data_IF_735364932461
#
_entry.id   IF_735364932461
#
_cell.length_a   1.000
_cell.length_b   1.000
_cell.length_c   1.000
_cell.angle_alpha   90.00
_cell.angle_beta   90.00
_cell.angle_gamma   90.00
#
_symmetry.space_group_name_H-M   'P 1'
#
loop_
_entity.id
_entity.type
_entity.pdbx_description
1 polymer ?
#
# COMPACT_ATOMS: atom_id res chain seq x y z
N UNK A 1 12.63 -36.23 -13.85
CA UNK A 1 12.77 -36.78 -12.42
C UNK A 1 12.05 -37.45 -12.02
N UNK A 2 11.81 -38.56 -11.37
CA UNK A 2 10.71 -39.58 -10.74
C UNK A 2 10.06 -39.11 -9.67
N UNK A 3 8.90 -38.70 -9.90
CA UNK A 3 8.08 -38.14 -8.95
C UNK A 3 8.09 -38.84 -7.60
N UNK A 4 8.03 -40.45 -8.11
CA UNK A 4 7.85 -40.98 -6.94
C UNK A 4 8.59 -41.34 -5.61
N UNK A 5 9.93 -40.97 -6.56
CA UNK A 5 11.11 -41.10 -5.60
C UNK A 5 11.70 -39.75 -4.52
N UNK A 6 10.82 -38.56 -5.28
CA UNK A 6 11.00 -37.27 -4.29
C UNK A 6 9.62 -37.29 -3.56
N UNK A 7 8.26 -37.72 -3.08
CA UNK A 7 7.86 -38.52 -2.30
C UNK A 7 8.53 -39.50 -1.36
N UNK A 8 8.88 -40.42 -1.71
CA UNK A 8 9.36 -41.34 -0.62
C UNK A 8 10.78 -40.69 0.13
N UNK A 9 11.41 -39.95 -0.51
CA UNK A 9 12.17 -39.12 -0.23
C UNK A 9 11.94 -37.90 1.30
N UNK A 10 10.67 -37.98 0.62
CA UNK A 10 9.73 -36.42 1.86
C UNK A 10 10.36 -35.16 1.31
N UNK A 11 10.51 -35.06 0.30
CA UNK A 11 11.59 -33.42 -0.01
C UNK A 11 10.62 -32.66 0.01
N UNK A 12 9.17 -32.08 -0.26
CA UNK A 12 8.58 -31.40 0.17
C UNK A 12 8.62 -30.90 1.58
N UNK A 13 8.53 -32.22 2.22
CA UNK A 13 8.86 -32.38 3.50
C UNK A 13 9.85 -31.06 4.58
N UNK A 14 10.79 -31.47 3.56
CA UNK A 14 12.60 -31.10 3.67
C UNK A 14 12.69 -29.61 3.35
N UNK A 15 11.63 -29.17 2.33
CA UNK A 15 11.00 -28.01 2.12
C UNK A 15 10.47 -27.19 3.11
N UNK A 16 9.51 -27.82 3.40
CA UNK A 16 8.65 -27.42 4.43
C UNK A 16 9.43 -26.41 5.45
N UNK A 17 10.39 -27.25 5.83
CA UNK A 17 11.21 -26.34 7.11
C UNK A 17 11.94 -25.32 6.80
N UNK A 18 11.88 -24.63 5.52
CA UNK A 18 12.32 -23.41 5.37
C UNK A 18 11.51 -22.69 4.93
N UNK A 19 9.92 -22.74 5.32
CA UNK A 19 8.99 -21.57 4.94
C UNK A 19 8.74 -20.68 5.75
N UNK A 20 9.30 -21.26 6.93
CA UNK A 20 9.10 -20.55 8.39
C UNK A 20 10.65 -19.08 8.15
N UNK A 21 11.61 -19.72 7.64
CA UNK A 21 12.88 -18.49 7.40
C UNK A 21 12.36 -17.47 6.30
N UNK A 22 11.87 -17.80 5.43
CA UNK A 22 11.41 -16.85 3.84
C UNK A 22 10.69 -15.66 4.45
N UNK A 23 11.64 -14.79 4.27
CA UNK A 23 10.23 -13.44 4.56
C UNK A 23 9.55 -12.73 3.04
N UNK A 24 10.01 -13.06 1.98
CA UNK A 24 9.75 -12.62 0.51
C UNK A 24 8.99 -13.90 0.27
N UNK A 25 7.38 -12.98 -0.30
CA UNK A 25 6.94 -14.39 -0.93
C UNK A 25 7.43 -14.74 -2.40
N UNK A 26 8.19 -14.19 -3.17
CA UNK A 26 9.25 -14.50 -3.93
C UNK A 26 10.20 -15.81 -4.36
N UNK A 27 11.01 -15.80 -2.81
CA UNK A 27 11.77 -17.15 -2.07
C UNK A 27 10.64 -17.63 -1.40
N UNK A 28 9.14 -17.70 -0.83
CA UNK A 28 8.56 -18.71 -0.93
C UNK A 28 8.16 -19.69 -2.07
N UNK A 29 8.02 -19.00 -3.46
CA UNK A 29 7.56 -19.56 -4.75
C UNK A 29 8.79 -19.84 -5.36
N UNK A 30 10.10 -19.11 -4.80
CA UNK A 30 11.45 -20.28 -5.49
C UNK A 30 11.62 -21.25 -5.09
N UNK A 31 10.95 -21.39 -3.88
CA UNK A 31 11.28 -22.29 -2.34
C UNK A 31 10.08 -23.57 -3.39
N UNK A 32 9.10 -22.93 -3.37
CA UNK A 32 8.29 -24.20 -4.11
C UNK A 32 8.81 -24.72 -5.63
N UNK A 33 9.02 -23.82 -5.96
CA UNK A 33 9.49 -24.43 -7.63
C UNK A 33 10.96 -25.20 -7.74
N UNK A 34 11.50 -25.47 -6.18
CA UNK A 34 12.99 -25.94 -6.02
C UNK A 34 12.74 -27.39 -6.23
N UNK A 35 13.26 -28.14 -7.17
CA UNK A 35 13.46 -29.18 -7.25
C UNK A 35 15.20 -29.49 -7.84
N UNK A 36 15.72 -30.92 -7.28
CA UNK A 36 17.09 -31.59 -7.52
C UNK A 36 18.03 -31.09 -9.02
N UNK A 37 18.82 -30.67 -8.58
CA UNK A 37 19.60 -30.78 -10.15
C UNK A 37 21.03 -31.93 -9.69
N UNK A 38 21.20 -31.93 -10.97
CA UNK A 38 22.09 -33.02 -11.26
C UNK A 38 23.41 -32.12 -11.87
N UNK A 39 23.12 -30.94 -11.96
CA UNK A 39 24.14 -29.84 -13.31
C UNK A 39 24.88 -29.68 -12.10
N UNK A 40 26.44 -30.28 -12.18
CA UNK A 40 27.35 -29.71 -11.20
C UNK A 40 27.72 -27.92 -11.09
N UNK A 41 27.80 -27.65 -12.45
CA UNK A 41 27.61 -25.98 -12.20
C UNK A 41 26.65 -25.03 -11.62
N UNK A 42 25.37 -25.70 -11.60
CA UNK A 42 24.30 -25.03 -10.72
C UNK A 42 24.59 -25.36 -9.33
N UNK A 43 24.92 -26.58 -8.76
CA UNK A 43 25.31 -27.06 -7.47
C UNK A 43 26.60 -26.10 -7.56
N UNK A 44 27.42 -26.07 -7.50
CA UNK A 44 29.08 -25.83 -7.33
C UNK A 44 28.67 -23.81 -6.62
N UNK A 45 28.02 -22.91 -7.57
CA UNK A 45 27.23 -21.62 -7.52
C UNK A 45 26.22 -21.67 -6.86
N UNK A 46 25.57 -22.44 -6.33
CA UNK A 46 24.61 -22.52 -5.19
C UNK A 46 25.49 -22.68 -3.67
N UNK A 47 26.37 -23.62 -3.31
CA UNK A 47 27.06 -23.78 -2.40
C UNK A 47 28.42 -22.49 -2.17
N UNK A 48 28.55 -21.68 -3.38
CA UNK A 48 29.19 -21.00 -3.28
C UNK A 48 28.87 -19.60 -2.78
N UNK A 49 27.20 -19.29 -3.33
CA UNK A 49 26.23 -18.44 -3.03
C UNK A 49 26.27 -18.25 -1.31
N UNK A 50 25.91 -19.45 -0.69
CA UNK A 50 25.50 -19.77 0.35
C UNK A 50 27.13 -19.49 0.97
N UNK A 51 28.29 -19.74 0.68
CA UNK A 51 29.01 -19.78 1.60
C UNK A 51 29.66 -18.40 1.85
N UNK A 52 28.98 -17.52 0.53
CA UNK A 52 29.55 -16.21 0.84
C UNK A 52 28.51 -15.65 1.54
N UNK A 53 27.59 -15.68 1.53
CA UNK A 53 26.29 -15.27 2.46
C UNK A 53 26.79 -15.44 3.95
N UNK A 54 27.14 -16.64 4.15
CA UNK A 54 27.73 -16.84 5.70
C UNK A 54 28.57 -15.91 5.99
N UNK A 55 29.31 -16.01 5.53
CA UNK A 55 30.40 -14.98 5.40
C UNK A 55 29.97 -13.86 5.98
N UNK A 56 28.91 -12.96 4.88
CA UNK A 56 28.46 -11.73 4.88
C UNK A 56 27.93 -11.56 6.52
N UNK A 57 26.96 -12.81 6.74
CA UNK A 57 26.47 -12.46 8.54
C UNK A 57 27.75 -12.12 9.59
N UNK A 58 28.72 -13.49 9.57
CA UNK A 58 29.31 -12.88 9.96
C UNK A 58 29.80 -11.52 10.59
N UNK A 59 30.65 -11.06 9.07
CA UNK A 59 31.41 -9.52 8.99
C UNK A 59 30.20 -8.43 8.80
N UNK A 60 28.63 -8.73 9.27
CA UNK A 60 27.89 -7.91 9.07
C UNK A 60 26.16 -8.53 9.42
N UNK A 61 27.10 -8.58 11.22
CA UNK A 61 25.81 -9.69 12.05
C UNK A 61 23.83 -9.19 11.84
N UNK A 62 24.05 -7.06 11.45
CA UNK A 62 22.93 -6.39 11.56
C UNK A 62 22.33 -6.71 9.94
N UNK A 63 23.14 -7.34 8.96
CA UNK A 63 22.42 -6.88 7.81
C UNK A 63 21.09 -7.91 7.70
N UNK A 64 19.85 -7.42 7.02
CA UNK A 64 18.41 -7.28 6.91
C UNK A 64 18.06 -7.02 5.29
N UNK A 65 17.26 -7.76 5.24
CA UNK A 65 16.81 -7.94 3.56
C UNK A 65 15.09 -7.55 4.06
N UNK A 66 14.42 -6.17 3.43
CA UNK A 66 13.02 -6.24 3.60
C UNK A 66 11.77 -7.04 3.76
N UNK A 67 10.78 -7.36 4.22
CA UNK A 67 10.17 -8.52 3.70
C UNK A 67 9.72 -7.96 2.44
N UNK A 68 9.47 -8.31 1.22
CA UNK A 68 8.14 -7.78 0.04
C UNK A 68 7.66 -9.47 -0.09
N UNK A 69 5.98 -8.70 -0.66
CA UNK A 69 4.94 -9.63 -1.21
C UNK A 69 5.19 -9.88 -2.80
N UNK A 70 4.33 -10.87 -3.43
CA UNK A 70 4.32 -11.31 -4.61
C UNK A 70 3.77 -9.91 -5.44
N UNK A 71 4.48 -9.20 -6.66
CA UNK A 71 4.40 -8.59 -7.81
C UNK A 71 4.67 -8.90 -8.93
N UNK A 72 5.10 -9.91 -9.19
CA UNK A 72 5.07 -10.50 -10.81
C UNK A 72 3.21 -10.50 -11.45
N UNK A 73 2.11 -10.86 -10.57
CA UNK A 73 0.78 -10.32 -11.09
C UNK A 73 0.70 -9.34 -11.55
N UNK A 74 1.45 -8.34 -10.54
CA UNK A 74 0.93 -6.77 -10.65
C UNK A 74 1.94 -6.37 -11.48
N UNK A 75 3.38 -6.46 -12.14
CA UNK A 75 4.13 -6.25 -13.01
C UNK A 75 3.29 -6.60 -14.30
N UNK A 76 2.90 -7.89 -14.64
CA UNK A 76 2.16 -8.38 -15.98
C UNK A 76 1.22 -7.72 -16.18
N UNK A 77 0.49 -7.33 -15.40
CA UNK A 77 -0.88 -6.47 -15.56
C UNK A 77 -0.49 -4.98 -15.93
N UNK A 78 0.70 -4.27 -15.34
CA UNK A 78 0.86 -3.31 -16.15
C UNK A 78 1.96 -3.27 -17.01
N UNK A 79 2.53 -3.83 -17.24
CA UNK A 79 2.83 -4.17 -18.71
C UNK A 79 2.16 -4.77 -20.26
N UNK A 80 1.00 -5.04 -19.54
CA UNK A 80 -0.43 -5.68 -20.62
C UNK A 80 -0.93 -3.42 -20.66
N UNK A 81 -0.68 -2.89 -20.64
CA UNK A 81 -1.25 -1.50 -20.32
C UNK A 81 -2.49 -1.51 -19.02
N UNK A 82 -2.66 -2.22 -18.15
CA UNK A 82 -3.49 -1.74 -16.77
C UNK A 82 -2.82 -0.82 -15.96
N UNK A 83 -3.58 -0.32 -15.23
CA UNK A 83 -3.34 0.69 -14.25
C UNK A 83 -3.52 0.11 -12.75
N UNK A 84 -2.44 0.46 -11.45
CA UNK A 84 -2.52 -0.19 -11.28
C UNK A 84 -3.40 1.28 -10.01
N UNK A 85 -3.67 0.01 -8.53
CA UNK A 85 -4.16 0.87 -7.60
C UNK A 85 -3.39 0.91 -6.65
N UNK A 86 -3.41 1.71 -5.41
CA UNK A 86 -2.73 2.23 -3.90
C UNK A 86 -1.80 1.18 -3.39
N UNK A 87 -2.57 0.07 -3.11
CA UNK A 87 -1.92 -1.27 -2.71
C UNK A 87 -1.25 -2.18 -3.47
N UNK A 88 -1.43 -1.84 -4.62
CA UNK A 88 -0.34 -2.72 -5.99
C UNK A 88 0.81 -1.66 -5.67
N UNK A 89 0.69 -0.47 -5.33
CA UNK A 89 2.16 0.44 -5.73
C UNK A 89 2.69 0.22 -4.21
N UNK A 90 1.84 0.36 -3.16
CA UNK A 90 2.74 0.21 -2.18
C UNK A 90 3.27 -1.16 -2.18
N UNK A 91 2.98 -2.41 -2.84
CA UNK A 91 3.97 -3.28 -3.22
C UNK A 91 5.27 -3.46 -3.71
N UNK A 92 5.05 -2.49 -5.29
CA UNK A 92 6.55 -1.81 -5.95
C UNK A 92 7.11 -0.95 -4.89
N UNK A 93 6.49 -0.17 -4.48
CA UNK A 93 7.40 0.91 -3.87
C UNK A 93 8.14 0.29 -2.25
N UNK A 94 7.75 -1.45 -1.74
CA UNK A 94 8.44 -1.84 -1.07
C UNK A 94 9.69 -3.15 -1.50
N UNK A 95 9.72 -2.92 -2.83
CA UNK A 95 10.62 -3.83 -3.63
C UNK A 95 11.31 -2.84 -4.32
N UNK A 96 11.24 -1.89 -4.41
CA UNK A 96 11.98 -0.59 -5.20
C UNK A 96 12.98 -0.12 -3.80
N UNK A 97 12.64 -0.08 -2.86
CA UNK A 97 13.31 0.91 -1.22
C UNK A 97 14.32 -0.96 -1.00
N UNK A 98 13.62 -1.95 -1.01
CA UNK A 98 14.46 -3.13 -0.60
C UNK A 98 16.02 -2.98 -2.00
N UNK A 99 15.55 -2.88 -3.29
CA UNK A 99 16.42 -2.81 -4.28
C UNK A 99 17.51 -2.24 -3.43
N UNK A 100 17.10 -0.62 -3.61
CA UNK A 100 18.10 0.37 -3.34
C UNK A 100 18.97 0.17 -1.80
N UNK A 101 17.80 -0.28 -0.84
CA UNK A 101 18.92 -0.68 0.42
C UNK A 101 19.80 -1.70 -0.03
N UNK A 102 19.43 -2.28 -0.48
CA UNK A 102 21.03 -3.53 -0.66
C UNK A 102 21.38 -3.22 -1.52
N UNK A 103 21.42 -1.94 -2.51
CA UNK A 103 22.46 -1.47 -3.22
C UNK A 103 23.30 -0.91 -2.77
N UNK A 104 22.79 0.14 -1.66
CA UNK A 104 23.42 0.82 -1.01
C UNK A 104 24.06 0.07 0.03
N UNK A 105 23.75 -0.86 0.49
CA UNK A 105 24.39 -1.80 1.87
C UNK A 105 25.44 -2.16 0.86
N UNK A 106 25.52 -3.26 -0.30
CA UNK A 106 26.71 -3.66 -1.04
C UNK A 106 27.45 -2.75 -1.75
N UNK A 107 27.66 -1.30 -1.73
CA UNK A 107 28.10 -0.38 -1.91
C UNK A 107 28.69 -0.22 -1.57
N UNK A 108 28.83 0.02 0.22
CA UNK A 108 29.30 0.68 1.40
C UNK A 108 30.07 -0.86 1.80
N UNK A 109 29.91 -1.83 1.44
CA UNK A 109 30.35 -3.41 2.00
C UNK A 109 32.05 -3.22 2.32
N UNK A 110 32.77 -3.01 3.40
CA UNK A 110 34.10 -3.54 3.68
C UNK A 110 34.26 -4.90 4.11
N UNK A 111 35.58 -4.82 3.97
CA UNK A 111 36.63 -6.20 4.94
C UNK A 111 36.03 -7.30 4.54
N UNK A 112 34.61 -7.68 3.14
CA UNK A 112 34.43 -8.56 2.71
C UNK A 112 34.48 -8.60 1.42
N UNK A 113 34.82 -9.62 0.06
CA UNK A 113 34.90 -10.03 -1.52
C UNK A 113 33.94 -10.79 -1.71
N UNK A 114 32.57 -10.05 -2.20
CA UNK A 114 31.72 -11.15 -2.80
C UNK A 114 32.24 -11.30 -4.47
N UNK A 115 31.85 -12.93 -4.85
CA UNK A 115 32.61 -13.04 -6.16
C UNK A 115 30.83 -13.52 -6.86
N UNK A 116 30.29 -14.54 -6.00
CA UNK A 116 29.19 -15.01 -6.48
C UNK A 116 28.01 -14.23 -6.25
N UNK A 117 27.35 -13.83 -4.93
CA UNK A 117 26.60 -13.06 -4.59
C UNK A 117 26.99 -11.58 -5.24
N UNK A 118 27.91 -11.06 -5.74
CA UNK A 118 28.14 -9.90 -6.35
C UNK A 118 27.23 -9.63 -7.82
N UNK A 119 27.66 -10.80 -8.88
CA UNK A 119 26.40 -11.11 -9.50
C UNK A 119 25.22 -10.67 -9.60
N UNK A 120 23.98 -10.74 -8.39
CA UNK A 120 23.53 -10.59 -7.88
C UNK A 120 23.08 -9.34 -7.35
N UNK A 121 23.54 -9.00 -6.69
CA UNK A 121 23.71 -6.99 -6.43
C UNK A 121 24.29 -6.08 -7.15
N UNK A 122 24.79 -6.32 -8.49
CA UNK A 122 24.94 -6.00 -9.40
C UNK A 122 23.95 -5.89 -10.44
N UNK A 123 23.17 -6.75 -10.13
CA UNK A 123 21.98 -6.52 -11.15
C UNK A 123 20.40 -6.45 -10.41
N UNK A 124 20.32 -5.67 -9.37
CA UNK A 124 19.19 -5.00 -8.97
C UNK A 124 19.46 -3.40 -9.73
N UNK A 125 18.31 -2.90 -9.53
CA UNK A 125 18.38 -1.62 -9.88
C UNK A 125 17.58 -0.27 -8.97
N UNK A 126 18.45 0.68 -9.25
CA UNK A 126 17.75 1.45 -8.22
C UNK A 126 17.22 2.66 -9.10
N UNK A 127 15.60 2.94 -8.70
CA UNK A 127 14.96 4.27 -9.74
C UNK A 127 14.09 5.27 -8.56
N UNK A 128 15.65 5.91 -8.16
CA UNK A 128 15.84 7.09 -7.51
C UNK A 128 14.03 7.54 -7.71
N UNK A 129 13.88 7.94 -8.90
CA UNK A 129 12.74 8.83 -9.50
C UNK A 129 11.59 8.25 -8.87
N UNK A 130 11.56 7.22 -9.54
CA UNK A 130 10.37 6.18 -9.43
C UNK A 130 10.02 6.38 -7.70
N UNK A 131 11.35 6.18 -6.67
CA UNK A 131 10.95 5.99 -5.23
C UNK A 131 10.59 7.36 -4.70
N UNK A 132 10.74 8.54 -5.42
CA UNK A 132 10.37 9.93 -5.21
C UNK A 132 8.58 10.13 -5.74
N UNK A 133 8.08 9.67 -7.06
CA UNK A 133 6.53 9.49 -7.47
C UNK A 133 6.21 8.69 -6.52
N UNK A 134 6.47 7.62 -5.84
CA UNK A 134 5.76 6.53 -4.89
C UNK A 134 5.74 7.11 -3.61
N UNK A 135 6.60 8.37 -2.97
CA UNK A 135 5.56 9.48 -2.05
C UNK A 135 4.40 9.96 -2.00
N UNK A 136 4.04 9.80 -3.26
CA UNK A 136 2.40 10.32 -3.39
C UNK A 136 1.32 9.43 -2.36
N UNK A 137 1.68 8.10 -2.32
CA UNK A 137 1.10 7.41 -1.37
C UNK A 137 1.89 6.85 -0.02
N UNK A 138 1.21 7.07 0.87
CA UNK A 138 1.67 6.91 2.22
C UNK A 138 1.22 5.29 2.78
N UNK A 139 1.71 4.95 3.64
CA UNK A 139 2.09 3.42 4.25
C UNK A 139 0.22 3.12 4.52
N UNK A 140 -0.38 4.31 4.98
CA UNK A 140 -1.57 4.01 5.27
C UNK A 140 -2.28 3.44 3.74
N UNK A 141 -2.27 3.61 2.93
CA UNK A 141 -2.85 3.48 1.61
C UNK A 141 -3.66 4.49 0.94
N UNK A 142 -3.36 5.83 1.65
CA UNK A 142 -3.83 6.89 0.57
C UNK A 142 -3.21 7.79 -0.06
N UNK A 143 -3.51 8.72 -0.68
CA UNK A 143 -2.99 9.62 -1.83
C UNK A 143 -2.70 11.04 -0.91
N UNK A 144 -1.43 11.19 -1.04
CA UNK A 144 -1.15 12.35 -0.23
C UNK A 144 -1.45 13.10 -0.57
N UNK A 145 -1.17 14.79 -0.58
CA UNK A 145 -1.91 15.92 -0.84
C UNK A 145 -1.04 16.53 -1.45
N UNK A 146 -0.01 16.34 -2.01
CA UNK A 146 0.89 16.93 -2.60
C UNK A 146 1.66 15.55 -3.60
N UNK A 147 0.55 14.93 -4.14
CA UNK A 147 0.29 14.12 -5.15
C UNK A 147 0.03 14.95 -6.08
N UNK A 148 -0.89 15.91 -6.10
CA UNK A 148 -0.52 17.24 -6.99
C UNK A 148 -1.19 17.89 -6.55
N UNK A 149 -1.33 19.63 -7.28
CA UNK A 149 -1.77 20.39 -7.35
C UNK A 149 -3.31 20.47 -7.01
N UNK A 150 -3.69 19.98 -7.92
CA UNK A 150 -5.21 20.00 -8.21
C UNK A 150 -5.84 19.36 -7.27
N UNK A 151 -5.35 18.23 -6.36
CA UNK A 151 -5.59 16.92 -5.81
C UNK A 151 -5.70 18.03 -4.18
N UNK A 152 -4.48 18.98 -3.71
CA UNK A 152 -4.29 19.41 -2.56
C UNK A 152 -5.56 21.02 -3.02
N UNK A 153 -5.82 21.23 -4.06
CA UNK A 153 -6.69 22.30 -4.33
C UNK A 153 -8.04 21.96 -4.08
N UNK A 154 -8.45 20.75 -4.34
CA UNK A 154 -9.83 20.44 -4.69
C UNK A 154 -10.35 20.21 -2.81
N UNK A 155 -9.18 19.22 -2.29
CA UNK A 155 -9.11 18.52 -0.69
C UNK A 155 -9.59 20.05 -0.29
N UNK A 156 -8.70 21.77 -0.13
CA UNK A 156 -9.07 22.17 0.78
C UNK A 156 -10.44 22.91 0.38
N UNK A 157 -11.17 23.28 -0.70
CA UNK A 157 -12.25 23.49 -1.29
C UNK A 157 -13.23 22.84 -0.04
N UNK A 158 -13.25 21.38 -0.28
CA UNK A 158 -13.76 20.15 0.07
C UNK A 158 -13.68 20.88 1.92
N UNK A 159 -12.59 20.85 2.42
CA UNK A 159 -12.51 21.44 3.88
C UNK A 159 -13.38 22.61 4.53
N UNK A 160 -12.71 23.73 3.16
CA UNK A 160 -13.50 25.00 3.39
C UNK A 160 -15.28 24.86 3.21
N UNK A 161 -15.72 24.38 2.66
CA UNK A 161 -17.01 24.12 2.24
C UNK A 161 -18.05 23.24 3.46
N UNK A 162 -17.57 22.11 3.32
CA UNK A 162 -17.46 21.21 5.19
C UNK A 162 -17.55 22.19 6.03
N UNK A 163 -16.77 23.71 6.25
CA UNK A 163 -16.56 24.08 7.39
C UNK A 163 -17.53 25.32 7.57
N UNK A 164 -18.46 25.74 6.03
CA UNK A 164 -18.82 26.60 6.42
C UNK A 164 -20.51 26.33 6.16
N UNK A 165 -20.44 24.61 6.04
CA UNK A 165 -22.03 24.03 6.23
C UNK A 165 -22.05 24.09 8.04
N UNK A 166 -21.14 23.43 8.60
CA UNK A 166 -20.69 23.64 10.21
C UNK A 166 -21.28 24.69 10.69
N UNK A 167 -20.96 25.99 9.89
CA UNK A 167 -20.72 27.82 10.76
C UNK A 167 -22.34 28.06 10.60
N UNK A 168 -22.71 27.80 9.22
CA UNK A 168 -24.22 27.86 8.86
C UNK A 168 -25.33 27.45 10.12
N UNK A 169 -24.86 25.69 9.83
CA UNK A 169 -25.51 24.88 10.71
C UNK A 169 -25.77 25.75 12.35
N UNK A 170 -24.60 25.92 12.06
CA UNK A 170 -24.66 26.72 14.30
C UNK A 170 -25.60 28.00 14.30
N UNK A 171 -25.30 28.65 13.33
CA UNK A 171 -25.68 30.12 13.16
C UNK A 171 -27.74 29.85 13.13
N UNK A 172 -27.63 28.90 12.39
CA UNK A 172 -29.15 28.24 12.62
C UNK A 172 -29.93 27.57 13.66
N UNK A 173 -29.21 26.99 13.98
CA UNK A 173 -29.19 26.94 15.50
C UNK A 173 -29.23 27.84 16.49
N UNK A 174 -28.57 28.80 16.81
CA UNK A 174 -28.95 29.69 18.10
C UNK A 174 -30.33 30.75 17.11
N UNK A 175 -30.12 31.40 15.78
CA UNK A 175 -31.14 32.14 15.44
C UNK A 175 -32.54 31.21 15.82
N UNK A 176 -32.78 29.93 15.72
CA UNK A 176 -34.35 29.53 14.99
C UNK A 176 -34.31 28.18 16.64
N UNK A 177 -33.45 28.28 17.36
CA UNK A 177 -33.77 27.30 18.88
C UNK A 177 -35.17 27.09 19.22
N UNK A 178 -36.11 28.23 19.10
CA UNK A 178 -37.48 28.14 19.71
C UNK A 178 -38.35 27.36 18.70
N UNK A 179 -37.48 27.16 17.24
CA UNK A 179 -38.29 26.27 16.30
C UNK A 179 -38.05 24.71 16.56
N UNK A 180 -37.03 24.50 17.02
CA UNK A 180 -36.46 23.26 16.93
C UNK A 180 -36.55 22.75 18.06
N UNK A 181 -37.11 21.18 18.35
CA UNK A 181 -37.43 20.08 18.78
C UNK A 181 -35.81 19.96 19.99
N UNK A 182 -35.02 19.83 19.30
CA UNK A 182 -33.51 19.77 20.14
C UNK A 182 -32.78 20.95 19.62
N UNK A 183 -31.83 21.35 20.12
CA UNK A 183 -30.84 22.18 19.31
C UNK A 183 -29.25 21.49 19.38
N UNK A 184 -29.76 20.84 18.55
CA UNK A 184 -28.40 20.05 17.88
C UNK A 184 -28.36 19.66 16.23
N UNK A 185 -27.64 20.11 15.53
CA UNK A 185 -27.38 19.19 14.17
C UNK A 185 -27.58 17.76 14.41
N UNK A 186 -28.92 16.93 13.53
CA UNK A 186 -28.43 15.87 13.72
C UNK A 186 -28.68 15.29 12.13
N UNK A 187 -28.25 13.80 11.87
CA UNK A 187 -27.92 13.63 10.84
C UNK A 187 -28.67 12.57 10.42
N UNK A 188 -29.44 12.39 9.01
CA UNK A 188 -30.21 11.07 8.24
C UNK A 188 -30.17 10.92 6.93
N UNK A 189 -29.82 9.90 6.54
CA UNK A 189 -29.25 9.52 5.50
C UNK A 189 -27.95 10.13 5.05
N UNK A 190 -27.38 10.96 6.06
CA UNK A 190 -25.43 11.18 5.86
C UNK A 190 -25.95 12.63 5.32
N UNK A 191 -27.10 12.83 5.57
CA UNK A 191 -27.36 14.61 5.29
C UNK A 191 -27.39 15.29 6.60
N UNK A 192 -26.73 16.26 7.14
CA UNK A 192 -26.71 17.11 8.15
C UNK A 192 -28.66 18.27 8.50
N UNK A 193 -29.25 18.18 9.30
CA UNK A 193 -30.67 18.45 9.17
C UNK A 193 -30.93 19.01 10.73
N UNK A 194 -31.83 19.51 10.44
CA UNK A 194 -32.13 20.63 11.71
C UNK A 194 -33.22 19.87 12.35
N UNK A 195 -33.59 19.11 13.70
CA UNK A 195 -35.03 19.01 14.49
C UNK A 195 -35.94 20.00 14.55
N UNK A 196 -37.01 19.92 13.29
CA UNK A 196 -37.71 21.16 13.41
C UNK A 196 -39.32 20.56 13.94
N UNK A 197 -40.03 21.78 14.89
CA UNK A 197 -41.12 21.22 15.21
C UNK A 197 -42.50 21.15 14.49
N UNK A 198 -43.15 20.13 13.93
CA UNK A 198 -43.95 20.19 13.44
C UNK A 198 -45.07 21.56 12.60
N UNK A 199 -45.42 21.80 13.98
CA UNK A 199 -46.17 23.17 14.01
C UNK A 199 -44.56 24.63 12.94
N UNK A 200 -43.91 24.28 12.86
CA UNK A 200 -43.29 25.31 12.49
C UNK A 200 -42.33 24.75 11.17
N UNK A 201 -42.50 23.52 10.53
CA UNK A 201 -42.37 22.78 9.21
C UNK A 201 -41.89 23.82 8.19
N UNK A 202 -42.95 24.97 7.86
CA UNK A 202 -43.11 25.71 6.55
C UNK A 202 -42.29 26.76 7.11
N UNK A 203 -41.82 27.48 8.26
CA UNK A 203 -40.78 28.40 8.66
C UNK A 203 -39.72 28.06 8.38
N UNK A 204 -39.31 27.19 8.50
CA UNK A 204 -37.79 26.68 7.97
C UNK A 204 -37.53 26.28 6.38
N UNK A 205 -37.10 27.26 5.76
CA UNK A 205 -36.81 26.86 4.08
C UNK A 205 -35.75 25.76 3.99
N UNK A 206 -35.88 24.25 2.97
CA UNK A 206 -35.31 23.71 3.38
C UNK A 206 -36.06 22.34 2.70
N UNK A 207 -35.31 21.15 2.36
CA UNK A 207 -35.73 19.90 2.11
C UNK A 207 -35.95 19.04 3.35
N UNK A 208 -37.02 18.41 3.36
CA UNK A 208 -37.90 17.65 4.56
C UNK A 208 -36.83 15.91 4.21
N UNK A 209 -36.38 15.60 4.83
CA UNK A 209 -35.61 14.31 4.52
C UNK A 209 -36.32 13.23 5.34
N UNK A 210 -36.70 13.29 6.76
CA UNK A 210 -37.16 12.40 7.60
C UNK A 210 -38.07 13.16 8.51
N UNK A 211 -39.21 12.31 8.95
CA UNK A 211 -40.33 12.70 10.29
C UNK A 211 -40.08 11.42 11.07
N UNK A 212 -40.01 11.75 12.75
CA UNK A 212 -40.24 11.15 13.66
C UNK A 212 -41.36 10.57 13.62
N UNK A 213 -41.35 9.18 14.90
CA UNK A 213 -42.56 8.17 14.26
C UNK A 213 -43.78 8.90 14.82
N UNK A 214 -43.55 9.38 16.02
CA UNK A 214 -44.58 10.25 16.39
C UNK A 214 -45.22 11.20 15.60
N UNK A 215 -44.53 12.10 14.34
CA UNK A 215 -44.76 13.14 13.17
C UNK A 215 -44.86 14.12 13.74
N UNK A 216 -43.91 14.50 15.90
CA UNK A 216 -43.68 15.88 15.99
C UNK A 216 -42.68 16.54 15.71
N UNK A 217 -41.59 15.64 15.33
CA UNK A 217 -40.39 15.74 14.42
C UNK A 217 -40.07 16.14 13.46
N UNK A 218 -39.71 17.40 12.59
CA UNK A 218 -39.43 16.48 10.86
C UNK A 218 -37.97 17.21 10.77
N UNK A 219 -37.51 16.62 10.26
CA UNK A 219 -35.85 16.72 9.75
C UNK A 219 -35.84 17.60 8.87
N UNK A 220 -35.30 18.59 8.71
CA UNK A 220 -34.99 19.92 7.35
C UNK A 220 -33.74 20.24 7.12
N UNK A 221 -33.37 19.57 6.07
CA UNK A 221 -31.83 20.31 5.16
C UNK A 221 -32.01 21.70 5.27
N UNK A 222 -31.49 22.45 5.54
CA UNK A 222 -31.49 24.03 5.59
C UNK A 222 -31.23 24.35 4.03
N UNK A 223 -32.43 25.28 3.51
CA UNK A 223 -31.60 26.04 1.63
C UNK A 223 -30.03 26.00 1.39
N UNK A 224 -29.78 26.71 2.60
CA UNK A 224 -28.22 27.34 2.91
C UNK A 224 -27.31 26.09 2.70
N UNK A 225 -27.65 25.13 3.61
CA UNK A 225 -27.00 23.90 3.62
C UNK A 225 -27.09 23.06 2.40
N UNK A 226 -28.06 23.22 1.93
CA UNK A 226 -28.20 21.83 0.39
C UNK A 226 -27.25 22.24 -1.32
N UNK A 227 -27.12 24.43 -1.07
CA UNK A 227 -26.11 24.83 -1.92
C UNK A 227 -24.75 24.27 -1.83
N UNK A 228 -24.32 24.41 -0.42
CA UNK A 228 -22.77 23.98 -0.21
C UNK A 228 -22.70 22.26 -0.19
N UNK A 229 -23.58 21.13 0.49
CA UNK A 229 -23.89 20.16 0.18
C UNK A 229 -23.64 19.31 -1.19
N UNK A 230 -24.16 20.12 -2.59
CA UNK A 230 -24.03 19.79 -3.96
C UNK A 230 -22.30 19.96 -4.11
N UNK A 231 -22.39 21.38 -4.08
CA UNK A 231 -20.73 21.61 -4.23
C UNK A 231 -19.81 20.52 -3.49
N UNK A 232 -19.77 20.54 -2.37
CA UNK A 232 -19.06 19.10 -1.40
C UNK A 232 -19.02 17.52 -2.73
N UNK A 233 -20.80 17.49 -2.74
CA UNK A 233 -20.87 16.26 -3.71
C UNK A 233 -19.65 16.29 -4.86
N UNK A 234 -20.34 17.31 -5.17
CA UNK A 234 -19.18 17.69 -6.70
C UNK A 234 -17.72 17.59 -7.08
N UNK A 235 -17.43 18.43 -5.66
CA UNK A 235 -15.87 18.57 -5.51
C UNK A 235 -15.31 16.87 -5.13
N UNK A 236 -15.88 16.24 -4.27
CA UNK A 236 -16.12 15.04 -3.89
C UNK A 236 -15.74 14.07 -5.35
N UNK A 237 -16.55 14.15 -6.21
CA UNK A 237 -16.23 13.56 -7.64
C UNK A 237 -15.03 13.79 -8.46
N UNK A 238 -14.99 15.44 -8.65
CA UNK A 238 -13.64 15.73 -8.73
C UNK A 238 -12.39 15.10 -8.49
N UNK A 239 -12.28 15.17 -6.84
CA UNK A 239 -11.56 14.59 -5.72
C UNK A 239 -11.00 13.19 -6.36
N UNK A 240 -12.12 11.98 -6.82
CA UNK A 240 -11.97 10.73 -7.20
C UNK A 240 -11.65 10.82 -8.31
N UNK A 241 -12.23 11.67 -9.41
CA UNK A 241 -11.43 11.57 -11.28
C UNK A 241 -9.72 12.14 -11.38
N UNK A 242 -9.26 12.74 -10.13
CA UNK A 242 -7.98 13.19 -9.94
C UNK A 242 -7.45 12.33 -9.01
N UNK A 243 -7.70 11.69 -8.35
CA UNK A 243 -7.43 10.56 -7.90
C UNK A 243 -6.85 9.35 -8.94
N UNK A 244 -8.15 8.78 -9.40
CA UNK A 244 -7.44 8.02 -10.78
C UNK A 244 -6.59 8.28 -11.84
N UNK A 245 -6.71 9.91 -12.00
CA UNK A 245 -5.64 10.39 -13.04
C UNK A 245 -4.25 10.21 -12.19
N UNK A 246 -3.68 10.51 -11.15
CA UNK A 246 -2.33 10.36 -10.44
C UNK A 246 -2.76 8.73 -10.83
N UNK A 247 -3.49 7.88 -10.30
CA UNK A 247 -2.87 6.90 -10.55
C UNK A 247 -2.64 6.00 -11.95
N UNK A 248 -3.14 6.35 -12.73
CA UNK A 248 -2.70 6.35 -14.25
C UNK A 248 -1.36 6.65 -14.25
N UNK A 249 -1.39 7.80 -14.17
CA UNK A 249 0.11 9.23 -14.40
C UNK A 249 1.12 8.35 -13.44
N UNK A 250 1.27 7.81 -12.77
CA UNK A 250 2.13 6.73 -11.78
C UNK A 250 2.41 5.76 -12.65
N UNK A 251 1.52 5.28 -12.88
CA UNK A 251 1.54 3.41 -13.45
C UNK A 251 2.11 4.03 -14.93
N UNK A 252 1.43 4.66 -16.04
CA UNK A 252 2.58 5.14 -16.45
C UNK A 252 4.00 5.29 -16.48
N UNK A 253 4.55 5.89 -15.59
CA UNK A 253 5.98 6.17 -14.86
C UNK A 253 6.77 4.62 -14.89
N UNK A 254 6.03 3.87 -14.58
CA UNK A 254 6.39 2.56 -14.03
C UNK A 254 6.46 1.79 -14.74
N UNK A 255 5.56 1.94 -15.62
CA UNK A 255 5.20 0.96 -17.05
C UNK A 255 6.25 -0.24 -17.56
N UNK A 256 7.39 1.03 -17.90
CA UNK A 256 8.44 0.79 -18.78
C UNK A 256 9.97 -0.13 -18.12
N UNK A 257 9.38 -0.11 -16.46
CA UNK A 257 10.28 -0.56 -15.50
C UNK A 257 9.82 -1.74 -14.91
N UNK A 258 8.90 -2.30 -15.59
CA UNK A 258 7.88 -3.42 -15.16
C UNK A 258 8.64 -4.51 -14.58
N UNK A 259 9.24 -4.76 -15.70
CA UNK A 259 10.36 -6.37 -15.95
C UNK A 259 11.14 -6.37 -14.98
N UNK A 260 12.25 -5.00 -14.43
CA UNK A 260 12.93 -4.91 -14.06
C UNK A 260 12.98 -5.23 -12.58
N UNK A 261 11.82 -4.43 -12.16
CA UNK A 261 11.24 -4.25 -11.08
C UNK A 261 10.94 -5.81 -10.53
N UNK A 262 10.34 -6.59 -11.30
CA UNK A 262 9.38 -7.91 -11.50
C UNK A 262 11.11 -9.11 -11.44
N UNK A 263 12.02 -8.33 -11.75
CA UNK A 263 13.77 -8.79 -11.50
C UNK A 263 14.24 -8.75 -10.49
N UNK A 264 13.89 -7.97 -9.53
CA UNK A 264 14.41 -6.65 -8.71
C UNK A 264 14.04 -7.57 -7.43
N UNK A 265 12.57 -7.85 -7.52
CA UNK A 265 11.80 -8.85 -6.70
C UNK A 265 12.21 -10.32 -6.46
N UNK A 266 12.49 -10.92 -7.32
CA UNK A 266 13.33 -12.35 -8.10
C UNK A 266 14.50 -12.18 -7.01
N UNK A 267 15.30 -11.53 -7.22
CA UNK A 267 16.40 -11.33 -6.77
C UNK A 267 16.88 -11.20 -5.30
N UNK A 268 15.87 -10.13 -4.96
CA UNK A 268 15.58 -10.27 -3.25
C UNK A 268 15.38 -11.22 -2.76
N UNK A 269 14.35 -12.24 -3.61
CA UNK A 269 14.24 -13.58 -3.17
C UNK A 269 14.66 -14.41 -2.96
N UNK A 270 15.75 -14.49 -3.77
CA UNK A 270 16.78 -15.32 -4.14
C UNK A 270 18.10 -15.01 -3.13
N UNK A 271 18.17 -13.81 -2.67
CA UNK A 271 19.19 -13.74 -1.49
C UNK A 271 18.26 -13.71 -0.34
N UNK A 272 17.04 -13.65 0.19
CA UNK A 272 16.89 -14.34 1.24
C UNK A 272 16.54 -15.88 1.49
N UNK A 273 16.51 -16.78 0.57
CA UNK A 273 16.92 -18.02 0.25
C UNK A 273 18.47 -18.47 1.03
N UNK A 274 19.20 -17.49 -0.22
CA UNK A 274 20.67 -17.73 0.51
C UNK A 274 20.86 -17.26 1.63
N UNK A 275 20.51 -16.84 2.24
CA UNK A 275 20.49 -16.07 3.68
C UNK A 275 20.26 -16.84 4.89
N UNK A 276 19.20 -18.05 4.23
CA UNK A 276 18.39 -18.99 6.09
C UNK A 276 18.85 -20.46 5.48
N UNK A 277 19.90 -20.58 5.01
CA UNK A 277 20.36 -22.20 5.18
C UNK A 277 20.54 -22.40 6.21
N UNK A 278 20.03 -23.59 6.87
CA UNK A 278 20.18 -24.37 8.48
C UNK A 278 21.07 -23.89 9.04
N UNK A 279 22.07 -22.69 8.89
CA UNK A 279 22.75 -22.42 9.64
C UNK A 279 22.95 -21.60 10.57
N UNK A 280 21.48 -20.82 10.81
CA UNK A 280 21.76 -19.46 11.51
C UNK A 280 20.45 -19.30 12.19
N UNK A 281 20.14 -19.81 13.48
CA UNK A 281 18.90 -19.91 14.55
C UNK A 281 19.34 -18.44 14.59
N UNK A 282 18.04 -17.47 14.06
CA UNK A 282 18.06 -16.09 14.83
C UNK A 282 17.07 -16.58 16.38
N UNK A 283 17.88 -16.55 17.26
CA UNK A 283 17.16 -16.24 18.43
C UNK A 283 15.80 -15.60 18.47
N UNK A 284 14.44 -15.75 18.68
CA UNK A 284 13.61 -14.82 18.37
C UNK A 284 13.99 -13.92 19.87
N UNK A 285 13.94 -12.34 19.07
CA UNK A 285 13.91 -11.84 20.04
C UNK A 285 12.56 -11.64 20.95
N UNK A 286 12.65 -12.29 22.20
CA UNK A 286 11.31 -12.02 23.23
C UNK A 286 10.99 -10.68 23.38
N UNK A 287 10.67 -10.20 22.78
CA UNK A 287 9.51 -8.87 23.07
C UNK A 287 8.84 -9.13 24.23
N UNK A 288 9.34 -9.27 25.27
CA UNK A 288 7.78 -8.68 26.54
C UNK A 288 7.14 -7.05 26.27
#
# INVERSE_FOLDING_TARGET
>A
MNKKILETLEFNKVKALFESHLLTEQGLEQLRQLAPTAKADKIKQAFAEMKEMQALFVEQPHFTILATKEIAGVCKRLEMGADLNIEEFLLLKRVLLSSRELQSFYANLENISLEELALWFEKLHDFPQLQGNLQAFNDAGFIENFASEELARIRRKIHDSESQVRDVLQDLLKQKAQMLTEVIVASRNGRQVLPVKNTYRNKIAGVVHDISASGNTVYIEPREVIKLSEEIASLRADERYEMLRILQEISERIRPHAAETANDAWIIGHLVDSCQGPLYPRKASSRS
#
